data_IF_444942199222
#
_entry.id   IF_444942199222
#
_cell.length_a   1.000
_cell.length_b   1.000
_cell.length_c   1.000
_cell.angle_alpha   90.00
_cell.angle_beta   90.00
_cell.angle_gamma   90.00
#
_symmetry.space_group_name_H-M   'P 1'
#
loop_
_entity.id
_entity.type
_entity.pdbx_description
1 polymer ?
#
# COMPACT_ATOMS: atom_id res chain seq x y z
N UNK A 1 -5.01 5.56 40.76
CA UNK A 1 -4.39 4.16 40.44
C UNK A 1 -5.02 2.72 40.36
N UNK A 2 -5.01 2.55 38.94
CA UNK A 2 -4.43 1.06 38.76
C UNK A 2 -4.64 0.97 37.08
N UNK A 3 -3.78 0.25 36.85
CA UNK A 3 -2.89 -0.68 35.59
C UNK A 3 -4.02 -0.45 34.54
N UNK A 4 -3.51 0.62 33.35
CA UNK A 4 -3.91 0.44 31.80
C UNK A 4 -2.41 0.49 31.05
N UNK A 5 -1.09 0.88 31.77
CA UNK A 5 -0.08 0.91 30.78
C UNK A 5 0.77 0.06 30.58
N UNK A 6 0.63 -1.34 31.16
CA UNK A 6 1.18 -2.34 31.12
C UNK A 6 1.59 -2.92 29.42
N UNK A 7 0.94 -2.55 28.79
CA UNK A 7 1.74 -3.06 27.26
C UNK A 7 2.35 -2.29 26.41
N UNK A 8 3.27 -0.99 26.58
CA UNK A 8 3.94 -0.32 25.74
C UNK A 8 5.20 -0.77 26.05
N UNK A 9 5.59 -1.99 25.52
CA UNK A 9 6.60 -2.74 25.30
C UNK A 9 7.32 -2.00 23.86
N UNK A 10 8.59 -1.07 23.60
CA UNK A 10 8.92 -1.19 22.65
C UNK A 10 9.68 -2.05 22.11
N UNK A 11 9.60 -2.63 20.93
CA UNK A 11 9.89 -3.58 20.40
C UNK A 11 11.57 -3.54 20.04
N UNK A 12 12.03 -1.89 20.22
CA UNK A 12 13.24 -1.73 19.34
C UNK A 12 14.39 -2.09 19.84
N UNK A 13 15.17 -3.29 20.89
CA UNK A 13 16.05 -3.16 21.64
C UNK A 13 16.21 -4.89 21.38
N UNK A 14 15.35 -5.64 20.72
CA UNK A 14 15.79 -6.98 20.36
C UNK A 14 16.76 -7.23 19.43
N UNK A 15 17.96 -7.72 18.93
CA UNK A 15 19.08 -7.72 17.84
C UNK A 15 18.23 -8.67 17.05
N UNK A 16 17.94 -8.00 15.84
CA UNK A 16 17.23 -8.56 14.86
C UNK A 16 18.33 -10.35 14.74
N UNK A 17 17.16 -11.41 14.04
CA UNK A 17 17.99 -12.89 14.05
C UNK A 17 18.79 -12.31 13.23
N UNK A 18 19.72 -13.67 13.06
CA UNK A 18 20.63 -13.70 12.04
C UNK A 18 20.10 -13.80 10.85
N UNK A 19 20.76 -12.93 9.64
CA UNK A 19 20.57 -12.87 8.05
C UNK A 19 18.96 -11.70 7.75
N UNK A 20 18.42 -11.03 8.82
CA UNK A 20 17.71 -9.39 8.89
C UNK A 20 18.95 -8.41 8.37
N UNK A 21 19.04 -8.12 7.40
CA UNK A 21 20.23 -6.75 7.40
C UNK A 21 19.35 -5.62 7.57
N UNK A 22 17.81 -5.66 7.43
CA UNK A 22 17.28 -4.19 7.91
C UNK A 22 15.69 -4.80 8.29
N UNK A 23 15.74 -3.69 9.10
CA UNK A 23 14.16 -3.72 10.07
C UNK A 23 13.49 -2.29 10.49
N UNK A 24 12.51 -1.76 9.99
CA UNK A 24 12.39 -0.78 9.55
C UNK A 24 10.59 -0.54 9.62
N UNK A 25 9.89 0.81 10.10
CA UNK A 25 8.66 0.89 9.39
C UNK A 25 8.88 1.54 7.94
N UNK A 26 7.97 0.69 7.27
CA UNK A 26 7.69 1.93 5.97
C UNK A 26 7.57 3.33 6.38
N UNK A 27 6.62 3.67 7.36
CA UNK A 27 6.12 5.06 7.57
C UNK A 27 5.60 4.90 9.60
N UNK A 28 5.65 5.87 9.76
CA UNK A 28 5.36 5.61 11.54
C UNK A 28 3.85 7.11 11.59
N UNK A 29 3.50 7.46 10.66
CA UNK A 29 2.16 8.38 10.72
C UNK A 29 1.81 8.35 9.34
N UNK A 30 0.11 8.29 9.23
CA UNK A 30 -0.57 8.37 8.43
C UNK A 30 -1.92 8.60 8.21
N UNK A 31 -2.33 9.40 7.24
CA UNK A 31 -3.61 9.77 6.94
C UNK A 31 -5.08 9.25 7.10
N UNK A 32 -4.80 7.76 7.57
CA UNK A 32 -5.62 6.90 7.61
C UNK A 32 -5.60 5.94 9.32
N UNK A 33 -6.70 5.31 9.63
CA UNK A 33 -6.88 4.97 10.87
C UNK A 33 -5.94 3.66 10.81
N UNK A 34 -6.34 2.69 9.57
CA UNK A 34 -6.12 1.35 9.68
C UNK A 34 -5.55 0.89 8.32
N UNK A 35 -4.76 0.08 7.73
CA UNK A 35 -4.11 -0.62 6.43
C UNK A 35 -3.62 -1.93 7.31
N UNK A 36 -3.91 -2.58 5.67
CA UNK A 36 -3.81 -4.62 5.54
C UNK A 36 -3.74 -4.41 4.19
N UNK A 37 -3.07 -5.78 3.77
CA UNK A 37 -2.94 -6.36 2.29
C UNK A 37 -1.89 -5.72 1.88
N UNK A 38 -0.49 -5.57 2.57
CA UNK A 38 0.86 -5.07 2.06
C UNK A 38 1.73 -5.88 0.87
N UNK A 39 1.79 -5.57 -0.32
CA UNK A 39 2.42 -5.59 -1.29
C UNK A 39 3.76 -4.98 -1.45
N UNK A 40 5.16 -5.18 -1.67
CA UNK A 40 6.14 -5.04 -2.16
C UNK A 40 6.85 -5.44 -4.13
N UNK A 41 7.40 -4.54 -4.39
CA UNK A 41 8.11 -5.18 -5.57
C UNK A 41 9.60 -4.04 -5.30
N UNK A 42 10.79 -5.01 -6.55
CA UNK A 42 11.85 -3.90 -6.61
C UNK A 42 11.81 -3.33 -8.15
N UNK A 43 12.13 -2.82 -7.99
CA UNK A 43 12.32 -1.71 -9.28
C UNK A 43 13.68 -1.34 -9.05
N UNK A 44 14.14 -0.67 -10.84
CA UNK A 44 15.65 0.22 -10.92
C UNK A 44 15.53 1.23 -9.89
N UNK A 45 14.60 1.60 -9.27
CA UNK A 45 14.82 2.93 -8.52
C UNK A 45 15.14 2.37 -6.92
N UNK A 46 14.44 1.65 -6.42
CA UNK A 46 14.66 1.09 -5.24
C UNK A 46 12.95 0.27 -5.17
N UNK A 47 12.62 0.49 -3.69
CA UNK A 47 11.55 -0.57 -2.93
C UNK A 47 10.96 0.03 -3.47
N UNK A 48 8.98 -0.41 -3.81
CA UNK A 48 8.00 0.24 -4.03
C UNK A 48 7.22 -0.77 -2.80
N UNK A 49 6.73 -0.48 -2.07
CA UNK A 49 5.44 -1.25 -1.51
C UNK A 49 4.17 -0.23 -1.68
N UNK A 50 3.20 -1.03 -1.33
CA UNK A 50 1.45 -0.69 -1.40
C UNK A 50 0.87 -1.71 -0.23
N UNK A 51 -0.25 -0.69 -0.25
CA UNK A 51 -1.26 -1.71 0.93
C UNK A 51 -2.66 -0.64 0.53
N UNK A 52 -3.75 -1.47 1.01
CA UNK A 52 -5.23 -0.78 1.33
C UNK A 52 -5.04 -0.12 2.70
N UNK A 53 -5.63 1.34 2.67
CA UNK A 53 -5.80 2.06 3.94
C UNK A 53 -6.71 3.10 4.03
N UNK A 54 -8.16 3.17 4.99
CA UNK A 54 -8.76 4.23 5.05
C UNK A 54 -9.29 4.04 6.89
N UNK A 55 -10.45 4.43 7.19
CA UNK A 55 -11.07 4.92 8.36
C UNK A 55 -11.21 3.08 8.70
N UNK A 56 -12.24 1.93 8.25
CA UNK A 56 -12.10 1.37 8.54
C UNK A 56 -12.04 0.06 7.70
N UNK A 57 -11.82 -1.01 7.53
CA UNK A 57 -12.04 -2.28 6.27
C UNK A 57 -13.61 -2.12 5.96
N UNK A 58 -13.45 -2.39 4.58
CA UNK A 58 -15.14 -2.27 3.84
C UNK A 58 -15.51 -0.53 3.96
N UNK A 59 -15.04 0.40 4.55
CA UNK A 59 -15.99 1.88 4.10
C UNK A 59 -15.05 2.29 2.64
N UNK A 60 -16.01 3.09 2.25
CA UNK A 60 -15.77 4.12 1.02
C UNK A 60 -14.35 4.59 0.94
N UNK A 61 -13.77 5.10 1.63
CA UNK A 61 -12.14 6.02 2.21
C UNK A 61 -11.10 5.16 1.70
N UNK A 62 -11.58 4.14 1.78
CA UNK A 62 -10.48 2.52 1.70
C UNK A 62 -10.02 3.27 0.47
N UNK A 63 -8.61 3.27 0.23
CA UNK A 63 -7.60 3.63 -0.91
C UNK A 63 -6.46 3.22 -0.91
N UNK A 64 -6.09 2.66 -2.04
CA UNK A 64 -4.39 2.19 -2.58
C UNK A 64 -3.98 3.56 -1.91
N UNK A 65 -2.85 2.71 -0.95
CA UNK A 65 -1.38 3.81 -0.52
C UNK A 65 -0.20 3.23 -0.84
N UNK A 66 0.80 4.13 -0.94
CA UNK A 66 2.16 3.94 -1.92
C UNK A 66 3.14 4.47 -0.91
N UNK A 67 4.20 3.90 -0.87
CA UNK A 67 5.80 4.54 0.05
C UNK A 67 6.73 3.87 -1.36
N UNK A 68 7.99 4.42 -1.59
CA UNK A 68 8.98 4.37 -2.35
C UNK A 68 10.18 4.36 -1.56
N UNK A 69 11.04 3.32 -1.55
CA UNK A 69 12.57 3.14 -0.69
C UNK A 69 13.49 3.33 -1.39
N UNK A 70 13.96 4.72 -0.74
CA UNK A 70 15.14 5.15 -1.86
C UNK A 70 16.34 4.74 -1.02
N UNK A 71 17.42 5.85 -1.59
CA UNK A 71 18.96 5.97 -0.34
C UNK A 71 18.87 6.51 0.75
N UNK A 72 17.75 7.25 1.08
CA UNK A 72 17.44 8.14 2.05
C UNK A 72 16.31 7.64 3.06
N UNK A 73 15.75 5.83 2.58
CA UNK A 73 14.68 5.38 3.44
C UNK A 73 13.22 5.97 2.70
N UNK A 74 12.45 5.29 3.18
CA UNK A 74 11.17 5.45 2.55
C UNK A 74 10.30 6.87 2.31
N UNK A 75 9.66 6.97 1.73
CA UNK A 75 9.28 8.32 1.12
C UNK A 75 7.71 8.05 1.98
N UNK A 76 7.32 10.12 2.17
CA UNK A 76 5.52 10.06 2.72
C UNK A 76 4.83 9.22 2.21
N UNK A 77 3.94 8.67 2.55
CA UNK A 77 2.45 8.08 1.80
C UNK A 77 1.64 8.48 1.22
N UNK A 78 1.46 8.07 -0.10
CA UNK A 78 0.65 8.58 -0.92
C UNK A 78 -0.25 7.70 -1.61
N UNK A 79 -1.71 8.54 -1.66
CA UNK A 79 -2.71 7.78 -2.30
C UNK A 79 -2.78 7.67 -3.78
N UNK A 80 -2.77 6.21 -4.23
CA UNK A 80 -1.95 6.29 -5.87
C UNK A 80 -3.37 5.33 -6.42
N UNK A 81 -4.53 4.96 -5.61
CA UNK A 81 -6.01 4.60 -6.43
C UNK A 81 -6.59 4.66 -5.31
N UNK A 82 -8.07 5.25 -5.79
CA UNK A 82 -9.22 5.54 -5.24
C UNK A 82 -10.56 4.99 -6.05
N UNK A 83 -11.70 4.00 -5.60
CA UNK A 83 -12.31 3.65 -6.13
C UNK A 83 -13.35 4.80 -7.04
N UNK A 84 -12.75 5.64 -6.64
CA UNK A 84 -13.97 6.31 -7.89
C UNK A 84 -13.62 6.77 -9.39
N UNK A 85 -12.45 6.64 -9.22
CA UNK A 85 -11.61 7.15 -10.84
C UNK A 85 -12.26 6.19 -11.74
N UNK A 86 -12.91 5.13 -12.24
CA UNK A 86 -13.20 4.38 -12.91
C UNK A 86 -14.76 4.08 -12.31
N UNK A 87 -15.08 4.10 -11.52
CA UNK A 87 -16.78 3.43 -10.97
C UNK A 87 -17.88 5.23 -11.10
N UNK A 88 -17.03 6.22 -10.75
CA UNK A 88 -17.83 7.40 -10.56
C UNK A 88 -18.77 7.47 -9.35
N UNK A 89 -18.03 6.54 -8.32
CA UNK A 89 -18.99 6.40 -6.95
C UNK A 89 -17.60 6.38 -6.22
N UNK A 90 -17.63 6.94 -5.15
CA UNK A 90 -16.52 6.67 -3.86
C UNK A 90 -17.01 5.13 -3.35
N UNK A 91 -16.13 4.04 -3.72
CA UNK A 91 -16.34 3.09 -3.28
C UNK A 91 -15.04 2.01 -2.61
N UNK A 92 -14.80 1.10 -1.61
CA UNK A 92 -13.79 0.86 -1.31
C UNK A 92 -12.52 0.17 -2.33
N UNK A 93 -10.95 0.13 -2.33
CA UNK A 93 -10.41 -0.79 -3.00
C UNK A 93 -9.74 -1.31 -1.81
N UNK A 94 -9.32 -2.47 -2.55
CA UNK A 94 -8.73 -3.69 -1.90
C UNK A 94 -7.64 -4.60 -2.65
N UNK A 95 -6.79 -5.10 -1.67
CA UNK A 95 -5.55 -6.14 -1.92
C UNK A 95 -4.61 -5.78 -2.93
N UNK A 96 -3.81 -4.78 -3.06
CA UNK A 96 -2.92 -4.69 -4.12
C UNK A 96 -2.17 -4.99 -4.42
N UNK A 97 -1.70 -5.59 -5.10
CA UNK A 97 -0.29 -6.34 -5.87
C UNK A 97 0.65 -5.77 -6.39
N UNK A 98 2.15 -5.45 -6.27
CA UNK A 98 2.77 -5.15 -7.35
C UNK A 98 3.73 -6.00 -8.08
N UNK A 99 3.60 -5.71 -9.56
CA UNK A 99 4.90 -6.81 -9.98
C UNK A 99 5.54 -5.63 -11.14
N UNK A 100 6.82 -6.21 -10.92
CA UNK A 100 7.76 -5.42 -11.94
C UNK A 100 8.20 -6.70 -12.89
N UNK A 101 7.46 -6.59 -13.42
CA UNK A 101 8.40 -7.56 -14.95
C UNK A 101 9.62 -7.12 -15.45
N UNK A 102 10.14 -8.56 -16.12
CA UNK A 102 11.86 -8.35 -16.31
C UNK A 102 11.91 -7.28 -17.39
N UNK A 103 10.67 -6.62 -18.10
CA UNK A 103 10.96 -5.75 -18.88
C UNK A 103 9.52 -5.18 -19.34
N UNK A 104 9.73 -4.00 -18.82
CA UNK A 104 8.00 -3.20 -18.62
C UNK A 104 8.07 -2.12 -17.54
N UNK A 105 6.77 -1.49 -17.57
CA UNK A 105 6.70 -0.68 -16.11
C UNK A 105 6.06 -1.06 -15.35
N UNK A 106 6.25 -0.87 -14.05
CA UNK A 106 5.72 -1.27 -12.82
C UNK A 106 4.09 -1.47 -13.07
N UNK A 107 3.75 -2.44 -12.60
CA UNK A 107 2.52 -2.89 -12.35
C UNK A 107 1.81 -2.99 -11.02
N UNK A 108 0.41 -2.36 -10.69
CA UNK A 108 -0.50 -2.25 -9.79
C UNK A 108 -1.70 -2.54 -10.03
N UNK A 109 -2.13 -3.61 -9.33
CA UNK A 109 -3.60 -4.39 -9.30
C UNK A 109 -3.75 -4.33 -8.12
N UNK A 110 -5.34 -3.47 -8.17
CA UNK A 110 -6.10 -3.91 -7.48
C UNK A 110 -7.51 -4.29 -7.57
N UNK A 111 -8.14 -4.73 -6.33
CA UNK A 111 -9.91 -4.53 -6.20
C UNK A 111 -10.26 -3.44 -5.84
N UNK A 112 -11.78 -3.35 -6.71
CA UNK A 112 -12.29 -1.99 -6.38
C UNK A 112 -14.00 -2.76 -6.01
N UNK A 113 -14.91 -2.36 -5.01
CA UNK A 113 -16.22 -2.85 -4.85
C UNK A 113 -16.34 -2.27 -3.79
N UNK A 114 -17.80 -2.59 -3.24
CA UNK A 114 -17.94 -2.12 -1.10
C UNK A 114 -17.91 -3.93 -0.71
N UNK A 115 -18.27 -5.05 -1.17
CA UNK A 115 -18.35 -6.28 -0.86
C UNK A 115 -18.43 -7.17 -1.96
N UNK A 116 -17.78 -8.43 -1.83
CA UNK A 116 -17.04 -9.57 -2.44
C UNK A 116 -17.62 -10.11 -3.85
N UNK A 117 -18.70 -10.03 -3.73
CA UNK A 117 -19.66 -10.19 -5.24
C UNK A 117 -19.62 -9.46 -6.11
N UNK A 118 -19.30 -7.73 -5.35
CA UNK A 118 -19.22 -6.81 -6.48
C UNK A 118 -18.41 -6.23 -6.84
N UNK A 119 -17.07 -6.73 -6.22
CA UNK A 119 -16.11 -6.19 -6.14
C UNK A 119 -15.40 -6.96 -8.07
N UNK A 120 -14.45 -5.62 -8.39
CA UNK A 120 -14.03 -5.99 -9.65
C UNK A 120 -12.06 -5.76 -9.46
N UNK A 121 -11.51 -6.17 -10.50
CA UNK A 121 -10.10 -5.66 -10.82
C UNK A 121 -9.77 -4.20 -11.78
N UNK A 122 -8.87 -4.23 -11.00
CA UNK A 122 -8.24 -2.77 -12.18
C UNK A 122 -6.33 -2.95 -11.64
N UNK A 123 -6.13 -2.30 -12.59
CA UNK A 123 -4.99 -2.03 -12.67
C UNK A 123 -4.05 -0.55 -13.45
N UNK A 124 -2.85 -0.12 -12.95
CA UNK A 124 -2.30 1.07 -13.04
C UNK A 124 -0.85 0.72 -13.48
N UNK A 125 -0.10 1.57 -14.25
CA UNK A 125 1.33 1.35 -14.93
C UNK A 125 1.83 2.28 -14.20
N UNK A 126 3.32 2.22 -14.09
CA UNK A 126 4.39 3.28 -13.78
C UNK A 126 5.33 3.18 -14.59
N UNK A 127 6.12 4.18 -15.70
CA UNK A 127 6.89 3.75 -16.26
C UNK A 127 8.44 4.58 -15.43
N UNK A 128 8.18 5.07 -13.60
CA UNK A 128 9.07 5.66 -13.45
C UNK A 128 9.43 5.39 -12.14
N UNK A 129 8.98 4.15 -11.93
CA UNK A 129 9.07 3.34 -10.78
C UNK A 129 7.92 3.46 -9.55
N UNK A 130 7.14 3.93 -9.84
CA UNK A 130 5.67 4.07 -8.75
C UNK A 130 5.91 5.72 -8.35
N UNK A 131 6.35 6.65 -9.07
CA UNK A 131 6.23 8.42 -8.69
C UNK A 131 5.07 8.62 -9.92
N UNK A 132 5.05 8.47 -10.73
CA UNK A 132 3.40 8.64 -11.47
C UNK A 132 2.61 7.53 -12.01
N UNK A 133 1.40 7.43 -12.17
CA UNK A 133 0.78 6.41 -12.89
C UNK A 133 -0.20 6.47 -13.47
N UNK A 134 -0.17 5.45 -14.51
CA UNK A 134 -1.71 6.27 -15.60
C UNK A 134 -2.74 6.15 -14.88
N UNK A 135 -3.73 6.52 -15.93
CA UNK A 135 -5.20 5.86 -15.61
C UNK A 135 -5.62 4.55 -15.00
N UNK A 136 -6.53 4.44 -14.51
CA UNK A 136 -6.85 3.14 -13.90
C UNK A 136 -7.43 1.92 -15.57
N UNK A 137 -7.07 1.15 -15.70
CA UNK A 137 -7.72 0.06 -16.06
C UNK A 137 -8.87 -1.13 -16.09
N UNK A 138 -9.92 -0.94 -16.63
CA UNK A 138 -10.87 -2.19 -16.03
C UNK A 138 -10.06 -3.73 -16.24
N UNK A 139 -10.16 -4.77 -15.65
CA UNK A 139 -10.01 -6.15 -15.76
C UNK A 139 -10.95 -6.46 -16.40
N UNK A 140 -10.80 -8.04 -17.51
CA UNK A 140 -12.49 -8.25 -17.42
C UNK A 140 -12.75 -9.18 -16.76
#
# INVERSE_FOLDING_TARGET
MDNAEKHRGTSRDMPNPPGIVLSEFVFEKAPFAQCHASTIAETEHGLVAAWFGGTRESEPDVSIWMSSRGRNGWSPVEKVADGSELSGRQVACWNPVLFQPKSGPLMLFYKVGDDEPEWWGEYKTSVDGGKTWSKPIRLP
#
